data_IF_336994450533
#
_entry.id   IF_336994450533
#
_cell.length_a   1.000
_cell.length_b   1.000
_cell.length_c   1.000
_cell.angle_alpha   90.00
_cell.angle_beta   90.00
_cell.angle_gamma   90.00
#
_symmetry.space_group_name_H-M   'P 1'
#
loop_
_entity.id
_entity.type
_entity.pdbx_description
1 polymer ?
#
# COMPACT_ATOMS: atom_id res chain seq x y z
N UNK A 1 -7.51 27.33 -9.56
CA UNK A 1 -6.46 26.29 -9.67
C UNK A 1 -6.20 25.51 -8.45
N UNK A 2 -6.98 25.00 -7.80
CA UNK A 2 -6.64 24.00 -6.65
C UNK A 2 -5.82 22.78 -7.13
N UNK A 3 -4.75 22.28 -6.31
CA UNK A 3 -3.59 21.60 -6.44
C UNK A 3 -3.88 19.88 -5.70
N UNK A 4 -3.57 18.99 -7.27
CA UNK A 4 -4.13 17.76 -6.37
C UNK A 4 -2.83 16.74 -5.59
N UNK A 5 -2.98 17.21 -4.19
CA UNK A 5 -2.20 16.29 -3.87
C UNK A 5 -2.60 15.94 -2.74
N UNK A 6 -3.66 15.77 -2.47
CA UNK A 6 -4.71 14.57 -1.64
C UNK A 6 -5.06 13.83 -1.92
N UNK A 7 -4.74 13.24 -3.23
CA UNK A 7 -6.10 12.13 -3.92
C UNK A 7 -5.75 10.68 -3.75
N UNK A 8 -4.31 10.63 -3.68
CA UNK A 8 -3.56 9.22 -2.46
C UNK A 8 -4.14 8.74 -1.55
N UNK A 9 -4.16 9.28 -0.42
CA UNK A 9 -4.69 8.91 0.58
C UNK A 9 -6.75 8.55 1.15
N UNK A 10 -7.17 9.08 0.35
CA UNK A 10 -8.34 8.95 0.22
C UNK A 10 -8.88 7.21 -0.19
N UNK A 11 -7.92 7.48 -1.30
CA UNK A 11 -8.47 6.20 -2.25
C UNK A 11 -8.20 4.58 -1.40
N UNK A 12 -7.92 4.72 -0.75
CA UNK A 12 -7.70 3.68 0.66
C UNK A 12 -8.56 3.82 1.69
N UNK A 13 -8.95 5.02 2.00
CA UNK A 13 -9.37 4.79 3.36
C UNK A 13 -11.36 3.92 2.83
N UNK A 14 -11.24 3.55 4.66
CA UNK A 14 -12.44 2.60 4.32
C UNK A 14 -13.94 3.19 4.76
N UNK A 15 -14.71 2.54 4.45
CA UNK A 15 -16.29 3.34 4.46
C UNK A 15 -16.63 3.74 6.05
N UNK A 16 -15.77 3.57 6.95
CA UNK A 16 -16.23 3.68 8.42
C UNK A 16 -15.48 5.06 9.01
N UNK A 17 -14.57 5.36 8.41
CA UNK A 17 -13.33 6.46 8.37
C UNK A 17 -14.15 7.46 7.85
N UNK A 18 -14.92 7.09 6.56
CA UNK A 18 -15.79 8.68 6.24
C UNK A 18 -17.36 8.79 7.12
N UNK A 19 -17.41 7.83 7.60
CA UNK A 19 -18.40 8.02 8.19
C UNK A 19 -18.31 8.40 9.87
N UNK A 20 -17.03 8.55 10.34
CA UNK A 20 -16.61 9.21 11.24
C UNK A 20 -17.28 7.56 12.70
N UNK A 21 -17.03 6.64 11.96
CA UNK A 21 -17.27 5.67 13.35
C UNK A 21 -16.25 4.81 13.38
N UNK A 22 -16.18 4.06 14.52
CA UNK A 22 -14.90 3.61 15.67
C UNK A 22 -14.14 2.72 14.84
N UNK A 23 -12.95 3.01 14.29
CA UNK A 23 -11.88 2.27 13.33
C UNK A 23 -11.56 1.28 14.16
N UNK A 24 -11.39 -0.04 13.35
CA UNK A 24 -10.39 -1.14 13.76
C UNK A 24 -9.63 -2.22 12.93
N UNK A 25 -9.18 -2.60 13.14
CA UNK A 25 -7.97 -3.26 12.27
C UNK A 25 -8.37 -3.64 10.93
N UNK A 26 -9.80 -4.03 10.83
CA UNK A 26 -10.55 -4.09 9.63
C UNK A 26 -10.73 -3.12 8.70
N UNK A 27 -9.73 -2.00 8.86
CA UNK A 27 -10.17 -0.67 8.15
C UNK A 27 -8.44 -1.29 7.35
N UNK A 28 -7.61 -1.53 7.81
CA UNK A 28 -6.41 -2.28 6.77
C UNK A 28 -6.39 -3.48 6.26
N UNK A 29 -7.62 -4.18 6.11
CA UNK A 29 -8.18 -5.08 5.54
C UNK A 29 -8.44 -3.92 3.92
N UNK A 30 -9.51 -4.01 4.80
CA UNK A 30 -10.02 -2.88 3.44
C UNK A 30 -8.93 -2.17 2.84
N UNK A 31 -8.27 -1.51 3.20
CA UNK A 31 -6.80 -1.02 2.62
C UNK A 31 -5.93 -1.62 1.49
N UNK A 32 -5.74 -2.78 2.01
CA UNK A 32 -5.07 -3.99 1.31
C UNK A 32 -6.26 -4.72 0.56
N UNK A 33 -7.14 -4.53 0.50
CA UNK A 33 -8.31 -5.21 -0.31
C UNK A 33 -8.20 -3.89 -2.01
N UNK A 34 -8.27 -2.61 -1.46
CA UNK A 34 -7.88 -1.60 -2.69
C UNK A 34 -6.23 -1.83 -3.34
N UNK A 35 -5.51 -2.09 -2.75
CA UNK A 35 -4.23 -2.28 -2.77
C UNK A 35 -4.50 -3.79 -4.28
N UNK A 36 -4.80 -4.55 -3.69
CA UNK A 36 -4.77 -5.80 -3.94
C UNK A 36 -5.79 -5.96 -5.65
N UNK A 37 -6.52 -4.92 -5.36
CA UNK A 37 -7.29 -4.82 -6.55
C UNK A 37 -6.66 -3.80 -7.93
N UNK A 38 -6.38 -2.69 -7.13
CA UNK A 38 -5.17 -1.97 -7.95
C UNK A 38 -4.11 -2.69 -8.65
N UNK A 39 -3.35 -3.88 -8.31
CA UNK A 39 -2.31 -4.33 -8.32
C UNK A 39 -3.10 -5.36 -9.94
N UNK A 40 -4.16 -5.36 -9.59
CA UNK A 40 -4.40 -6.92 -10.22
C UNK A 40 -5.43 -5.88 -11.62
N UNK A 41 -5.79 -5.15 -11.52
CA UNK A 41 -6.41 -4.21 -12.62
C UNK A 41 -5.56 -3.06 -13.45
N UNK A 42 -4.45 -2.52 -12.41
CA UNK A 42 -3.78 -1.36 -13.00
C UNK A 42 -5.00 0.15 -12.76
N UNK A 43 -5.76 -0.21 -11.92
CA UNK A 43 -6.36 0.77 -11.37
C UNK A 43 -7.48 1.09 -10.09
N UNK A 44 -7.69 1.65 -9.30
CA UNK A 44 -7.95 2.07 -8.07
C UNK A 44 -9.45 1.42 -8.42
N UNK A 45 -10.41 0.86 -7.47
CA UNK A 45 -12.06 -0.04 -7.45
C UNK A 45 -12.75 1.18 -7.52
N UNK A 46 -12.55 2.65 -6.64
CA UNK A 46 -13.20 3.51 -6.19
C UNK A 46 -12.77 5.02 -6.95
N UNK A 47 -13.02 5.65 -7.80
CA UNK A 47 -13.03 6.57 -8.31
C UNK A 47 -14.06 8.20 -8.48
N UNK A 48 -13.05 9.30 -8.97
CA UNK A 48 -13.93 10.46 -8.71
C UNK A 48 -13.24 11.96 -9.11
N UNK A 49 -13.62 13.05 -9.59
CA UNK A 49 -12.78 13.88 -9.80
C UNK A 49 -12.66 14.94 -8.59
N UNK A 50 -12.91 14.81 -7.68
CA UNK A 50 -12.28 15.17 -6.18
C UNK A 50 -12.80 14.10 -5.14
N UNK A 51 -12.04 14.32 -4.05
CA UNK A 51 -12.30 13.47 -2.90
C UNK A 51 -13.34 13.16 -2.40
N UNK A 52 -14.22 14.28 -2.57
CA UNK A 52 -15.76 13.91 -1.61
C UNK A 52 -16.34 13.27 -2.85
N UNK A 53 -16.25 13.07 -3.84
CA UNK A 53 -16.81 12.22 -5.00
C UNK A 53 -15.83 10.61 -4.99
N UNK A 54 -14.52 10.50 -4.45
CA UNK A 54 -13.86 9.68 -4.28
C UNK A 54 -14.69 8.61 -2.96
N UNK A 55 -14.66 9.79 -1.94
CA UNK A 55 -15.58 9.00 -0.35
C UNK A 55 -17.21 8.71 -0.89
N UNK A 56 -17.91 9.30 -1.93
CA UNK A 56 -19.13 9.35 -2.03
C UNK A 56 -18.97 7.51 -2.69
N UNK A 57 -18.25 7.27 -3.83
CA UNK A 57 -18.03 5.96 -4.33
C UNK A 57 -17.66 5.17 -3.27
N UNK A 58 -16.86 5.14 -2.34
CA UNK A 58 -16.29 4.17 -1.20
C UNK A 58 -17.65 4.07 -0.57
N UNK A 59 -18.09 4.69 0.07
CA UNK A 59 -19.16 4.40 0.51
C UNK A 59 -20.76 4.00 -0.02
N UNK A 60 -20.99 4.38 -1.49
CA UNK A 60 -22.26 3.71 -2.20
C UNK A 60 -21.99 3.14 -3.24
N UNK A 61 -20.93 2.55 -3.98
CA UNK A 61 -20.65 2.17 -5.17
C UNK A 61 -19.76 0.63 -4.85
N UNK A 62 -19.99 -0.08 -5.68
CA UNK A 62 -19.36 -1.17 -6.08
C UNK A 62 -18.10 -1.30 -7.39
N UNK A 63 -17.03 -1.52 -7.02
CA UNK A 63 -15.86 -1.83 -7.73
C UNK A 63 -16.41 -2.56 -8.86
N UNK A 64 -15.97 -2.33 -10.22
CA UNK A 64 -16.55 -3.14 -11.40
C UNK A 64 -15.37 -4.51 -11.03
N UNK A 65 -15.95 -5.34 -11.44
CA UNK A 65 -15.44 -6.74 -11.12
C UNK A 65 -13.83 -6.99 -12.02
N UNK A 66 -12.40 -7.53 -10.92
CA UNK A 66 -11.51 -7.65 -11.67
C UNK A 66 -11.42 -8.45 -13.27
N UNK A 67 -12.17 -9.50 -12.89
CA UNK A 67 -12.09 -10.33 -14.37
C UNK A 67 -13.25 -10.03 -15.14
N UNK A 68 -13.79 -8.86 -15.37
CA UNK A 68 -14.31 -8.18 -16.48
C UNK A 68 -12.91 -7.13 -17.14
N UNK A 69 -12.25 -6.43 -16.13
CA UNK A 69 -10.91 -5.88 -16.36
C UNK A 69 -9.61 -6.60 -17.19
N UNK A 70 -9.50 -7.65 -16.63
CA UNK A 70 -8.35 -8.40 -16.52
C UNK A 70 -8.45 -9.87 -17.21
N UNK A 71 -8.80 -10.50 -18.29
CA UNK A 71 -8.68 -12.01 -18.48
C UNK A 71 -7.24 -12.56 -17.74
N UNK A 72 -8.04 -13.95 -17.44
CA UNK A 72 -6.93 -14.99 -16.48
C UNK A 72 -7.16 -14.79 -15.00
N UNK A 73 -7.70 -13.69 -14.52
CA UNK A 73 -7.37 -13.89 -13.02
C UNK A 73 -8.49 -14.99 -12.39
N UNK A 74 -8.18 -15.63 -11.41
CA UNK A 74 -9.11 -16.63 -11.10
C UNK A 74 -10.15 -16.23 -10.08
N UNK A 75 -10.76 -16.71 -10.38
CA UNK A 75 -12.21 -16.57 -9.60
C UNK A 75 -12.31 -16.04 -8.06
N UNK A 76 -11.67 -17.30 -7.53
CA UNK A 76 -11.40 -17.15 -5.89
C UNK A 76 -10.42 -15.82 -5.53
N UNK A 77 -9.67 -15.49 -6.58
CA UNK A 77 -8.82 -14.16 -5.99
C UNK A 77 -9.87 -12.99 -6.71
N UNK A 78 -10.91 -12.55 -7.07
CA UNK A 78 -11.95 -12.00 -7.06
C UNK A 78 -12.73 -12.05 -5.66
N UNK A 79 -12.89 -13.24 -5.27
CA UNK A 79 -13.59 -13.40 -4.58
C UNK A 79 -13.37 -12.90 -2.84
N UNK A 80 -11.63 -13.38 -2.90
CA UNK A 80 -10.86 -12.50 -1.71
C UNK A 80 -11.30 -11.13 -1.43
N UNK A 81 -10.70 -10.66 -3.00
CA UNK A 81 -10.91 -8.93 -3.09
C UNK A 81 -12.22 -8.41 -2.45
N UNK A 82 -13.20 -8.96 -3.37
CA UNK A 82 -14.20 -8.40 -3.21
C UNK A 82 -15.29 -8.93 -1.62
N UNK A 83 -14.11 -9.86 -0.89
CA UNK A 83 -14.90 -10.00 0.62
C UNK A 83 -14.01 -9.06 1.01
N UNK A 84 -12.74 -8.42 1.29
CA UNK A 84 -12.31 -7.77 1.67
C UNK A 84 -12.66 -5.89 1.41
N UNK A 85 -13.26 -6.06 0.26
CA UNK A 85 -13.81 -4.83 -0.28
C UNK A 85 -15.28 -4.87 0.54
N UNK A 86 -15.86 -5.47 1.37
CA UNK A 86 -17.32 -5.73 1.81
C UNK A 86 -17.18 -4.11 2.50
N UNK A 87 -18.99 -3.35 1.83
CA UNK A 87 -18.67 -1.90 2.52
C UNK A 87 -19.28 -1.85 4.39
N UNK A 88 -19.89 -3.20 4.73
CA UNK A 88 -19.80 -3.32 6.38
C UNK A 88 -18.62 -4.18 7.07
N UNK A 89 -18.37 -3.86 8.35
CA UNK A 89 -17.02 -4.57 8.33
C UNK A 89 -17.03 -5.97 8.66
N UNK A 90 -18.63 -6.16 9.36
CA UNK A 90 -18.72 -7.25 9.85
C UNK A 90 -18.99 -8.53 8.65
N UNK A 91 -18.68 -8.31 7.37
CA UNK A 91 -18.95 -8.88 5.99
C UNK A 91 -17.47 -9.13 5.54
N UNK A 92 -16.64 -8.64 5.64
CA UNK A 92 -15.03 -8.58 6.16
C UNK A 92 -14.57 -10.07 6.61
N UNK A 93 -13.36 -10.00 6.31
CA UNK A 93 -12.45 -10.87 6.98
C UNK A 93 -12.47 -10.02 8.40
N UNK A 94 -12.24 -10.79 9.55
CA UNK A 94 -12.43 -10.71 10.67
C UNK A 94 -10.70 -10.27 11.15
N UNK A 95 -10.07 -10.90 10.72
CA UNK A 95 -8.80 -10.88 10.80
C UNK A 95 -7.84 -11.10 9.56
N UNK A 96 -6.71 -10.36 9.40
CA UNK A 96 -5.68 -10.92 8.11
C UNK A 96 -5.39 -12.38 8.28
N UNK A 97 -4.90 -12.83 9.07
CA UNK A 97 -4.89 -14.39 8.98
C UNK A 97 -5.72 -15.33 8.40
N UNK A 98 -6.96 -14.88 8.11
CA UNK A 98 -8.10 -15.57 7.73
C UNK A 98 -7.87 -15.25 5.86
N UNK A 99 -7.42 -13.75 5.54
CA UNK A 99 -7.77 -13.42 4.42
C UNK A 99 -6.25 -14.16 3.74
N UNK A 100 -4.88 -14.68 4.75
CA UNK A 100 -4.15 -15.35 4.49
C UNK A 100 -4.43 -16.89 3.84
N UNK A 101 -5.16 -17.24 4.71
CA UNK A 101 -5.52 -18.80 4.75
C UNK A 101 -6.38 -18.87 3.55
N UNK A 102 -7.13 -17.89 2.90
CA UNK A 102 -8.01 -17.67 1.74
C UNK A 102 -6.99 -17.94 0.59
N UNK A 103 -5.99 -17.24 1.12
CA UNK A 103 -4.69 -16.66 -0.37
C UNK A 103 -4.09 -17.78 -0.55
N UNK A 104 -3.09 -18.44 0.57
CA UNK A 104 -2.66 -19.77 0.65
C UNK A 104 -3.76 -20.73 -0.22
N UNK A 105 -5.04 -20.67 -0.95
CA UNK A 105 -5.77 -22.00 -0.97
C UNK A 105 -5.27 -22.00 -2.35
N UNK A 106 -5.42 -20.89 -2.70
CA UNK A 106 -5.54 -20.97 -4.49
C UNK A 106 -4.15 -20.85 -4.94
N UNK A 107 -2.97 -21.02 -4.26
CA UNK A 107 -1.52 -20.97 -4.85
C UNK A 107 -1.75 -22.99 -4.65
N UNK A 108 -2.51 -23.20 -3.66
CA UNK A 108 -2.37 -24.64 -3.89
C UNK A 108 -3.08 -25.32 -4.44
N UNK A 109 -4.44 -24.82 -5.28
CA UNK A 109 -5.44 -25.31 -5.77
C UNK A 109 -4.94 -25.44 -7.51
N UNK A 110 -3.64 -24.32 -7.62
CA UNK A 110 -3.17 -23.94 -9.02
C UNK A 110 -1.96 -25.09 -8.91
N UNK A 111 -1.31 -25.52 -7.91
CA UNK A 111 -0.64 -26.84 -7.83
C UNK A 111 -1.27 -28.17 -7.92
N UNK A 112 -2.20 -28.46 -6.97
CA UNK A 112 -3.03 -29.12 -7.55
C UNK A 112 -4.03 -29.52 -8.60
N UNK A 113 -4.00 -28.45 -9.67
CA UNK A 113 -4.79 -28.52 -11.22
C UNK A 113 -3.61 -28.70 -11.98
N UNK A 114 -2.50 -28.21 -12.11
CA UNK A 114 -0.93 -28.49 -12.54
C UNK A 114 -0.79 -29.56 -12.36
N UNK A 115 -1.03 -30.38 -11.31
CA UNK A 115 -0.48 -31.97 -10.90
C UNK A 115 -1.73 -32.79 -11.56
N UNK A 116 -2.98 -32.40 -11.32
CA UNK A 116 -4.06 -33.22 -11.97
C UNK A 116 -4.59 -33.18 -13.56
N UNK A 117 -4.27 -32.16 -14.18
CA UNK A 117 -3.77 -32.00 -15.74
C UNK A 117 -2.91 -32.91 -16.02
N UNK A 118 -1.94 -33.49 -15.30
CA UNK A 118 -0.56 -34.36 -15.47
C UNK A 118 -1.34 -35.79 -15.42
N UNK A 119 -2.23 -36.18 -15.06
CA UNK A 119 -2.45 -37.28 -14.54
C UNK A 119 -3.29 -37.94 -15.83
N UNK A 120 -3.36 -37.57 -17.23
CA UNK A 120 -4.02 -38.05 -18.07
C UNK A 120 -2.77 -38.21 -18.88
N UNK A 121 -2.03 -38.96 -18.51
CA UNK A 121 -1.00 -40.47 -19.52
C UNK A 121 -0.06 -40.86 -18.95
N UNK A 122 0.34 -42.55 -19.15
CA UNK A 122 0.76 -42.99 -18.61
C UNK A 122 2.40 -43.35 -18.06
N UNK A 123 3.00 -43.91 -17.26
CA UNK A 123 3.95 -43.54 -17.07
C UNK A 123 4.85 -44.02 -18.11
N UNK A 124 6.25 -43.04 -18.01
CA UNK A 124 7.48 -43.06 -17.97
C UNK A 124 8.58 -42.73 -17.30
N UNK A 125 9.63 -43.04 -17.02
CA UNK A 125 10.85 -42.54 -15.96
C UNK A 125 11.20 -41.34 -16.77
N UNK A 126 11.54 -39.96 -15.94
CA UNK A 126 12.79 -39.24 -15.76
C UNK A 126 14.14 -39.49 -16.66
N UNK A 127 14.45 -38.16 -17.01
CA UNK A 127 15.41 -36.88 -15.83
C UNK A 127 15.66 -35.58 -16.86
N UNK A 128 15.83 -34.61 -15.60
CA UNK A 128 17.10 -33.82 -16.21
C UNK A 128 17.25 -33.01 -17.19
N UNK A 129 15.71 -31.80 -16.78
CA UNK A 129 15.71 -30.51 -17.25
C UNK A 129 15.24 -29.33 -16.39
N UNK A 130 15.05 -29.79 -15.00
CA UNK A 130 13.88 -29.33 -13.66
C UNK A 130 15.13 -27.90 -13.29
N UNK A 131 16.55 -28.28 -13.19
CA UNK A 131 17.40 -27.90 -12.51
C UNK A 131 17.59 -26.56 -13.01
N UNK A 132 17.77 -26.64 -14.65
CA UNK A 132 18.06 -25.31 -15.22
C UNK A 132 17.09 -23.49 -14.90
N UNK A 133 15.73 -24.00 -14.16
CA UNK A 133 14.77 -23.05 -14.41
C UNK A 133 14.50 -22.43 -12.62
N UNK A 134 15.30 -23.04 -11.83
CA UNK A 134 15.64 -22.34 -10.25
C UNK A 134 16.57 -21.71 -10.59
N UNK A 135 17.52 -21.97 -10.94
CA UNK A 135 18.35 -20.72 -10.65
C UNK A 135 18.26 -19.52 -11.58
N UNK A 136 17.76 -19.45 -13.00
CA UNK A 136 16.75 -18.05 -13.10
C UNK A 136 16.08 -17.20 -12.56
N UNK A 137 15.30 -18.08 -11.63
CA UNK A 137 14.51 -16.80 -11.10
C UNK A 137 15.11 -16.48 -10.07
N UNK A 138 15.82 -17.46 -9.21
CA UNK A 138 16.68 -17.02 -7.82
C UNK A 138 17.44 -15.32 -8.13
N UNK A 139 18.13 -15.71 -9.36
CA UNK A 139 19.33 -14.15 -10.08
C UNK A 139 17.89 -13.36 -10.61
N UNK A 140 16.86 -13.60 -10.71
CA UNK A 140 16.06 -12.47 -10.82
C UNK A 140 15.63 -12.02 -9.56
N UNK A 141 14.74 -12.60 -8.38
CA UNK A 141 14.89 -12.10 -7.24
C UNK A 141 16.02 -11.58 -6.25
N UNK A 142 17.28 -12.18 -6.48
CA UNK A 142 18.69 -11.82 -6.21
C UNK A 142 18.52 -10.13 -7.23
N UNK A 143 18.85 -10.05 -8.38
CA UNK A 143 18.73 -8.99 -9.32
C UNK A 143 17.57 -7.75 -8.40
N UNK A 144 15.97 -8.36 -8.32
CA UNK A 144 15.57 -7.11 -7.94
C UNK A 144 15.33 -6.52 -6.34
N UNK A 145 16.04 -7.28 -5.70
CA UNK A 145 16.64 -7.08 -4.45
C UNK A 145 17.73 -6.18 -4.04
N UNK A 146 18.85 -6.29 -5.22
CA UNK A 146 20.11 -5.68 -4.94
C UNK A 146 19.41 -4.60 -5.53
N UNK A 147 18.50 -4.70 -6.69
CA UNK A 147 18.40 -3.31 -7.53
C UNK A 147 17.60 -2.32 -6.29
N UNK A 148 16.61 -2.65 -5.68
CA UNK A 148 15.78 -2.17 -4.66
C UNK A 148 16.69 -1.77 -3.57
N UNK A 149 18.00 -2.69 -3.33
CA UNK A 149 18.96 -1.93 -2.01
C UNK A 149 19.63 -0.95 -2.63
N UNK A 150 19.72 -0.58 -4.57
CA UNK A 150 20.72 0.31 -4.71
C UNK A 150 19.43 1.55 -4.88
N UNK A 151 18.59 1.18 -5.32
CA UNK A 151 17.67 2.15 -6.23
C UNK A 151 16.66 2.63 -5.07
N UNK A 152 16.71 2.09 -3.51
CA UNK A 152 15.75 3.18 -2.63
C UNK A 152 16.79 4.02 -2.43
N UNK A 153 16.36 5.60 -2.86
CA UNK A 153 17.35 6.70 -2.52
C UNK A 153 17.23 6.64 -0.86
N UNK A 154 18.53 6.19 -0.49
CA UNK A 154 19.23 6.64 1.05
C UNK A 154 18.58 8.30 1.05
N UNK A 155 17.62 7.99 2.04
CA UNK A 155 17.13 10.13 2.13
C UNK A 155 18.57 10.75 2.41
N UNK A 156 19.18 11.96 1.62
CA UNK A 156 19.97 12.52 1.71
C UNK A 156 19.98 13.20 3.31
N UNK A 157 21.55 13.02 3.89
CA UNK A 157 21.20 13.75 5.08
C UNK A 157 20.98 15.21 5.14
N UNK A 158 20.06 15.48 6.54
CA UNK A 158 20.27 16.73 6.23
C UNK A 158 21.07 17.54 6.93
N UNK A 159 22.06 18.16 6.10
CA UNK A 159 23.35 18.84 6.03
C UNK A 159 23.20 20.05 6.55
N UNK A 160 22.12 20.69 6.65
CA UNK A 160 21.65 22.10 7.05
C UNK A 160 20.12 22.38 7.55
N UNK A 161 20.14 22.91 8.79
CA UNK A 161 19.29 23.31 9.44
C UNK A 161 18.98 24.76 9.03
N UNK A 162 18.19 25.66 8.81
CA UNK A 162 17.75 27.06 8.89
C UNK A 162 17.01 27.78 9.53
N UNK A 163 17.52 28.61 10.53
CA UNK A 163 16.68 29.21 11.92
C UNK A 163 16.03 30.20 11.43
N UNK A 164 15.26 30.61 11.47
CA UNK A 164 14.90 32.19 11.09
C UNK A 164 14.55 32.57 12.65
N UNK A 165 14.52 33.94 12.45
CA UNK A 165 14.37 35.12 13.87
C UNK A 165 12.65 34.67 14.70
N UNK A 166 12.64 34.88 15.85
CA UNK A 166 11.75 34.33 16.28
C UNK A 166 10.90 35.59 16.33
N UNK A 167 9.31 35.35 16.30
CA UNK A 167 8.72 37.25 15.60
C UNK A 167 7.87 37.22 17.02
N UNK A 168 7.92 38.57 17.98
CA UNK A 168 7.60 38.70 18.49
C UNK A 168 6.48 39.36 18.86
N UNK A 169 5.22 37.99 18.48
CA UNK A 169 3.80 38.42 18.58
C UNK A 169 3.17 39.29 19.27
N UNK A 170 3.62 39.54 20.61
CA UNK A 170 2.89 40.42 21.73
C UNK A 170 3.66 41.88 21.45
N UNK A 171 4.30 42.19 20.52
CA UNK A 171 5.16 44.06 20.44
C UNK A 171 5.63 44.42 21.78
N UNK A 172 6.04 43.49 22.66
CA UNK A 172 6.48 43.76 23.63
C UNK A 172 7.89 44.09 23.95
N UNK A 173 8.89 45.54 24.26
CA UNK A 173 10.11 46.25 24.25
C UNK A 173 10.84 45.11 24.40
N UNK A 174 10.72 44.52 25.67
CA UNK A 174 11.55 43.85 26.73
C UNK A 174 11.63 41.81 26.02
N UNK A 175 10.84 41.71 25.52
CA UNK A 175 10.68 40.06 24.92
C UNK A 175 11.52 40.46 23.34
N UNK A 176 11.54 41.20 22.82
CA UNK A 176 12.45 41.85 21.67
C UNK A 176 13.82 41.21 21.66
N UNK A 177 14.46 41.45 22.29
CA UNK A 177 15.62 41.10 23.60
C UNK A 177 16.03 39.68 23.61
N UNK A 178 14.80 39.12 23.91
CA UNK A 178 14.82 37.50 24.38
C UNK A 178 14.90 36.86 23.16
N UNK A 179 14.05 37.00 22.09
CA UNK A 179 13.59 36.74 21.20
C UNK A 179 14.84 36.02 20.19
N UNK A 180 15.64 37.70 20.25
CA UNK A 180 17.16 37.56 19.18
C UNK A 180 18.04 36.90 20.01
N UNK A 181 18.34 37.24 21.41
CA UNK A 181 19.31 36.15 22.56
C UNK A 181 18.74 34.49 21.82
N UNK A 182 17.65 33.96 21.86
CA UNK A 182 16.80 32.25 21.88
C UNK A 182 18.06 32.46 20.73
N UNK A 183 17.08 33.02 19.19
CA UNK A 183 17.92 32.58 17.80
C UNK A 183 19.09 32.97 18.08
N UNK A 184 20.06 33.67 18.31
CA UNK A 184 21.28 33.52 18.36
C UNK A 184 21.59 32.14 18.92
N UNK A 185 21.73 31.41 20.00
CA UNK A 185 21.62 30.55 20.79
C UNK A 185 21.31 29.54 19.97
N UNK A 186 20.58 29.37 20.13
CA UNK A 186 20.29 28.20 18.42
C UNK A 186 20.68 27.74 17.63
N UNK A 187 21.47 28.71 16.95
CA UNK A 187 21.94 29.00 15.93
C UNK A 187 23.64 28.53 16.53
N UNK A 188 23.81 29.08 17.33
CA UNK A 188 25.60 28.79 17.89
C UNK A 188 25.65 27.36 18.10
N UNK A 189 24.31 26.73 18.98
CA UNK A 189 24.66 25.44 19.27
C UNK A 189 24.65 24.43 18.42
N UNK A 190 23.42 24.51 17.29
CA UNK A 190 23.35 24.04 16.44
C UNK A 190 24.68 24.04 15.03
N UNK A 191 25.38 25.07 15.24
CA UNK A 191 26.63 25.09 14.37
C UNK A 191 27.81 24.54 14.72
N UNK A 192 27.86 23.58 16.01
CA UNK A 192 28.59 23.46 16.65
C UNK A 192 28.08 21.89 16.92
N UNK A 193 27.52 21.56 16.19
CA UNK A 193 27.16 20.03 16.11
C UNK A 193 27.98 19.58 14.71
N UNK A 194 29.01 18.57 15.06
CA UNK A 194 29.32 17.68 14.39
C UNK A 194 28.65 17.20 12.91
#
# INVERSE_FOLDING_TARGET
TKEGTTLGTVAYMSPEQGRTRDVDQRTDIWSLGVVFYEMIAGQAPFKGEYDQAIVYSIMNESPEPVTAIRTGVPMELERIVNKALAKEPEERYQHADEMLVDLKGIEKSEEAATTSLRQIKPQSPKTKRKILYSGIVALIVFGIVVALYLFIPRGSPIDSVAILPFENMNNDPELEYLCDGITYNIISSLSRLP
#
